data_IF_681452183907
#
_entry.id   IF_681452183907
#
_cell.length_a   1.000
_cell.length_b   1.000
_cell.length_c   1.000
_cell.angle_alpha   90.00
_cell.angle_beta   90.00
_cell.angle_gamma   90.00
#
_symmetry.space_group_name_H-M   'P 1'
#
loop_
_entity.id
_entity.type
_entity.pdbx_description
1 polymer ?
#
# COMPACT_ATOMS: atom_id res chain seq x y z
N UNK A 1 -13.98 9.91 3.46
CA UNK A 1 -15.16 9.27 3.02
C UNK A 1 -15.47 7.52 2.77
N UNK A 2 -16.12 6.47 3.40
CA UNK A 2 -15.66 5.78 3.53
C UNK A 2 -16.12 5.10 2.58
N UNK A 3 -15.17 3.87 2.35
CA UNK A 3 -15.10 2.83 1.45
C UNK A 3 -16.45 2.11 0.77
N UNK A 4 -17.04 2.75 -0.41
CA UNK A 4 -17.87 2.83 -0.47
C UNK A 4 -17.97 1.45 -1.77
N UNK A 5 -18.57 0.51 -1.11
CA UNK A 5 -19.09 -0.71 -1.64
C UNK A 5 -20.23 -1.10 -1.41
N UNK A 6 -20.82 -2.15 -2.59
CA UNK A 6 -22.14 -3.40 -2.79
C UNK A 6 -22.17 -3.99 -1.32
N UNK A 7 -23.13 -3.99 -0.53
CA UNK A 7 -23.37 -4.84 0.86
C UNK A 7 -22.95 -6.20 0.78
N UNK A 8 -23.14 -6.09 -0.83
CA UNK A 8 -22.53 -8.00 -0.90
C UNK A 8 -21.16 -8.08 -1.08
N UNK A 9 -20.54 -7.24 -1.39
CA UNK A 9 -19.18 -7.48 -1.76
C UNK A 9 -18.66 -7.21 -0.47
N UNK A 10 -19.47 -5.92 0.60
CA UNK A 10 -18.67 -5.49 1.58
C UNK A 10 -18.87 -6.70 2.68
N UNK A 11 -20.01 -7.74 2.72
CA UNK A 11 -20.24 -8.68 3.01
C UNK A 11 -19.15 -9.97 3.49
N UNK A 12 -18.98 -10.23 2.22
CA UNK A 12 -17.59 -10.76 1.81
C UNK A 12 -16.54 -10.48 2.08
N UNK A 13 -16.28 -9.48 2.73
CA UNK A 13 -14.83 -9.08 3.29
C UNK A 13 -14.82 -8.63 4.75
N UNK A 14 -15.79 -8.82 5.32
CA UNK A 14 -16.05 -9.05 6.92
C UNK A 14 -14.93 -9.45 7.62
N UNK A 15 -14.20 -10.50 7.11
CA UNK A 15 -13.35 -11.67 8.03
C UNK A 15 -11.86 -10.06 7.68
N UNK A 16 -11.62 -9.71 6.14
CA UNK A 16 -10.81 -8.99 5.49
C UNK A 16 -10.73 -7.48 6.64
N UNK A 17 -12.03 -6.96 7.13
CA UNK A 17 -12.12 -5.39 7.35
C UNK A 17 -11.99 -6.22 8.84
N UNK A 18 -12.18 -7.37 9.66
CA UNK A 18 -11.78 -7.52 10.98
C UNK A 18 -10.41 -7.42 10.98
N UNK A 19 -9.66 -8.34 10.16
CA UNK A 19 -8.07 -8.28 10.34
C UNK A 19 -7.57 -6.69 10.30
N UNK A 20 -8.26 -6.02 9.43
CA UNK A 20 -7.31 -4.65 9.12
C UNK A 20 -7.79 -3.73 10.70
N UNK A 21 -9.11 -3.72 10.99
CA UNK A 21 -9.39 -2.96 12.12
C UNK A 21 -8.67 -3.71 13.57
N UNK A 22 -7.83 -4.75 13.44
CA UNK A 22 -6.82 -4.79 14.49
C UNK A 22 -5.56 -3.94 14.31
N UNK A 23 -4.54 -3.83 15.29
CA UNK A 23 -3.42 -3.35 15.51
C UNK A 23 -2.22 -3.85 14.90
N UNK A 24 -2.01 -2.87 13.35
CA UNK A 24 -0.64 -3.92 12.53
C UNK A 24 0.23 -2.75 13.49
N UNK A 25 1.46 -3.74 13.81
CA UNK A 25 2.79 -3.59 14.49
C UNK A 25 3.35 -3.99 13.63
N UNK A 26 4.66 -2.68 13.10
CA UNK A 26 5.41 -3.29 12.10
C UNK A 26 6.60 -2.15 12.96
N UNK A 27 7.70 -2.92 13.49
CA UNK A 27 8.76 -2.19 14.18
C UNK A 27 8.43 -1.48 15.73
N UNK A 28 8.84 0.06 15.64
CA UNK A 28 8.17 1.03 16.75
C UNK A 28 7.26 1.42 16.24
N UNK A 29 6.40 1.14 15.35
CA UNK A 29 5.16 1.94 14.61
C UNK A 29 3.71 0.81 14.84
N UNK A 30 2.83 1.49 15.87
CA UNK A 30 1.06 0.86 15.87
C UNK A 30 0.43 1.40 14.94
N UNK A 31 -0.34 0.86 14.02
CA UNK A 31 -1.10 1.48 13.07
C UNK A 31 -2.50 0.33 13.61
N UNK A 32 -3.64 1.45 12.94
CA UNK A 32 -5.16 1.02 12.72
C UNK A 32 -5.46 2.00 11.44
N UNK A 33 -6.24 0.83 11.04
CA UNK A 33 -6.74 1.07 9.65
C UNK A 33 -8.20 1.89 9.60
N UNK A 34 -7.89 2.76 8.91
CA UNK A 34 -9.35 3.58 8.61
C UNK A 34 -9.81 4.02 7.05
N UNK A 35 -10.81 3.62 6.86
CA UNK A 35 -11.81 3.68 5.74
C UNK A 35 -11.79 5.42 5.18
N UNK A 36 -10.37 6.16 5.01
CA UNK A 36 -10.53 7.67 5.25
C UNK A 36 -8.92 7.65 4.46
N UNK A 37 -8.78 8.62 3.48
CA UNK A 37 -8.07 9.07 2.85
C UNK A 37 -7.42 10.37 3.56
N UNK A 38 -5.88 9.99 4.06
CA UNK A 38 -5.58 10.94 5.11
C UNK A 38 -5.03 12.62 3.71
N UNK A 39 -5.05 13.62 4.69
CA UNK A 39 -5.25 14.74 4.40
C UNK A 39 -2.90 14.55 3.63
N UNK A 40 -2.46 15.18 2.99
CA UNK A 40 -1.27 15.15 2.82
C UNK A 40 -0.80 15.95 3.76
N UNK A 41 -0.23 17.01 4.58
CA UNK A 41 0.24 16.90 5.77
C UNK A 41 0.41 15.99 7.15
N UNK A 42 -0.29 15.36 7.03
CA UNK A 42 -0.60 14.08 7.78
C UNK A 42 -0.26 12.55 7.19
N UNK A 43 0.44 12.74 6.31
CA UNK A 43 0.52 11.19 5.55
C UNK A 43 2.25 11.65 5.17
N UNK A 44 2.81 10.61 5.56
CA UNK A 44 4.29 10.19 5.83
C UNK A 44 4.59 9.13 4.78
N UNK A 45 3.63 8.21 4.26
CA UNK A 45 4.26 6.94 2.98
C UNK A 45 2.49 7.12 2.61
N UNK A 46 2.69 6.52 1.31
CA UNK A 46 1.90 6.15 0.53
C UNK A 46 2.21 3.93 0.35
N UNK A 47 1.46 3.48 0.32
CA UNK A 47 1.19 2.06 -0.38
C UNK A 47 0.39 1.67 -1.03
N UNK A 48 0.35 1.01 -2.26
CA UNK A 48 -0.73 0.77 -3.42
C UNK A 48 -0.44 -0.63 -4.04
N UNK A 49 -1.88 -1.15 -4.07
CA UNK A 49 -1.45 -2.76 -4.66
C UNK A 49 -1.58 -2.30 -6.36
N UNK A 50 -0.51 -2.61 -6.75
CA UNK A 50 -0.46 -2.93 -8.64
C UNK A 50 -1.32 -4.19 -8.75
N UNK A 51 -1.37 -3.17 -10.09
CA UNK A 51 -2.53 -4.46 -11.04
C UNK A 51 -2.54 -4.47 -12.46
N UNK A 52 -1.66 -5.78 -12.99
CA UNK A 52 -1.62 -5.62 -14.23
C UNK A 52 -3.03 -6.63 -15.00
N UNK A 53 -3.93 -5.99 -15.63
CA UNK A 53 -4.56 -6.72 -16.00
C UNK A 53 -5.54 -7.54 -15.52
N UNK A 54 -5.79 -8.67 -14.89
CA UNK A 54 -6.66 -8.95 -13.52
C UNK A 54 -5.66 -9.65 -12.49
N UNK A 55 -4.44 -9.37 -12.89
CA UNK A 55 -3.76 -10.46 -11.71
C UNK A 55 -2.85 -8.71 -10.73
N UNK A 56 -2.51 -9.21 -9.76
CA UNK A 56 -1.75 -7.91 -8.51
C UNK A 56 -0.56 -8.55 -8.86
N UNK A 57 0.28 -7.50 -8.33
CA UNK A 57 1.65 -7.65 -8.73
C UNK A 57 2.06 -7.40 -7.07
N UNK A 58 3.10 -8.43 -6.13
CA UNK A 58 3.53 -8.19 -5.10
C UNK A 58 5.25 -8.29 -5.12
N UNK A 59 5.43 -7.62 -4.41
CA UNK A 59 7.05 -7.45 -4.67
C UNK A 59 7.71 -8.09 -2.66
N UNK A 60 9.37 -8.78 -3.21
CA UNK A 60 9.63 -8.86 -2.11
C UNK A 60 10.71 -8.20 -2.10
N UNK A 61 10.85 -7.17 -0.97
CA UNK A 61 11.78 -6.41 -0.57
C UNK A 61 12.69 -7.20 0.27
N UNK A 62 14.46 -6.82 0.58
CA UNK A 62 15.42 -7.10 1.23
C UNK A 62 14.50 -6.86 3.02
N UNK A 63 14.40 -5.83 3.17
CA UNK A 63 14.23 -4.82 4.02
C UNK A 63 13.06 -5.18 5.08
N UNK A 64 12.02 -5.27 4.17
CA UNK A 64 10.19 -4.94 4.28
C UNK A 64 9.83 -6.15 4.19
N UNK A 65 10.19 -7.25 3.46
CA UNK A 65 9.84 -8.85 3.00
C UNK A 65 8.83 -8.18 1.93
N UNK A 66 7.37 -9.34 1.69
CA UNK A 66 6.26 -9.38 1.17
C UNK A 66 5.45 -8.28 1.24
N UNK A 67 5.35 -7.51 0.40
CA UNK A 67 4.39 -6.13 0.12
C UNK A 67 3.76 -5.62 -1.02
N UNK A 68 3.12 -4.83 -1.05
CA UNK A 68 2.26 -3.51 -2.25
C UNK A 68 3.70 -2.40 -2.71
N UNK A 69 3.57 -2.20 -3.67
CA UNK A 69 4.29 -1.30 -3.94
C UNK A 69 4.21 0.42 -3.06
N UNK A 70 5.03 0.75 -2.55
CA UNK A 70 5.02 2.11 -2.07
C UNK A 70 6.48 2.75 -1.29
N UNK A 71 6.24 3.78 -0.57
CA UNK A 71 7.69 4.32 -0.04
C UNK A 71 7.43 5.70 0.67
N UNK A 72 8.17 6.29 1.42
CA UNK A 72 8.13 7.74 2.05
C UNK A 72 8.24 8.86 0.79
N UNK A 73 6.92 9.68 1.48
CA UNK A 73 7.30 10.84 0.50
C UNK A 73 8.39 11.79 0.86
N UNK A 74 8.87 12.38 -0.11
CA UNK A 74 9.70 13.46 -0.36
C UNK A 74 9.01 14.74 0.34
N UNK A 75 10.17 15.64 0.35
CA UNK A 75 10.43 16.94 1.17
C UNK A 75 9.03 17.67 0.12
N UNK A 76 7.48 18.48 0.97
CA UNK A 76 7.25 18.93 -0.40
C UNK A 76 5.87 17.90 -1.25
N UNK A 77 6.74 16.68 -1.46
CA UNK A 77 5.72 16.00 -2.15
C UNK A 77 4.24 15.68 -2.50
N UNK A 78 3.86 15.70 -3.51
CA UNK A 78 2.15 15.81 -3.73
C UNK A 78 2.13 13.74 -3.43
N UNK A 79 1.24 13.14 -2.98
CA UNK A 79 0.95 11.66 -2.88
C UNK A 79 1.06 11.05 -3.94
N UNK A 80 0.03 11.94 -4.75
CA UNK A 80 0.18 11.23 -6.15
C UNK A 80 1.68 11.16 -7.22
N UNK A 81 2.80 12.60 -6.81
CA UNK A 81 4.13 12.19 -7.34
C UNK A 81 4.52 11.07 -7.13
N UNK A 82 4.50 10.54 -5.12
CA UNK A 82 4.88 9.86 -4.76
C UNK A 82 4.62 8.31 -5.24
N UNK A 83 3.13 7.81 -5.28
CA UNK A 83 2.87 6.65 -6.13
C UNK A 83 3.76 6.60 -7.43
N UNK A 84 3.73 7.35 -8.45
CA UNK A 84 4.27 7.45 -9.64
C UNK A 84 5.60 7.33 -9.47
N UNK A 85 5.90 7.46 -8.87
CA UNK A 85 7.72 7.52 -8.19
C UNK A 85 7.97 6.52 -7.71
N UNK A 86 7.08 5.64 -6.79
CA UNK A 86 7.68 4.24 -6.01
C UNK A 86 7.07 3.31 -7.10
N UNK A 87 6.22 3.30 -8.09
CA UNK A 87 5.86 2.41 -8.92
C UNK A 87 6.70 2.44 -9.97
N UNK A 88 7.24 2.95 -10.50
CA UNK A 88 8.58 3.31 -11.52
C UNK A 88 9.72 2.55 -10.37
N UNK A 89 10.33 3.25 -9.81
CA UNK A 89 11.48 2.82 -8.89
C UNK A 89 11.45 1.25 -8.36
N UNK A 90 10.12 0.52 -7.75
CA UNK A 90 10.17 -0.61 -7.19
C UNK A 90 9.38 -1.80 -8.73
N UNK A 91 9.21 -1.12 -9.30
CA UNK A 91 8.19 -2.78 -10.26
C UNK A 91 8.66 -1.81 -11.94
N UNK A 92 9.02 -1.04 -12.28
CA UNK A 92 9.52 -0.38 -13.69
C UNK A 92 8.17 -0.02 -14.64
N UNK A 93 6.79 0.31 -13.40
CA UNK A 93 5.83 0.15 -13.57
C UNK A 93 5.15 1.70 -13.82
N UNK A 94 4.27 2.26 -14.66
CA UNK A 94 3.28 3.24 -15.03
C UNK A 94 1.99 2.95 -14.72
N UNK A 95 1.68 3.75 -13.80
CA UNK A 95 -0.03 4.15 -13.22
C UNK A 95 -0.74 4.65 -14.53
N UNK A 96 -1.80 3.91 -14.84
CA UNK A 96 -2.75 4.03 -15.91
C UNK A 96 -4.13 4.63 -15.32
N UNK A 97 -4.00 4.23 -14.16
CA UNK A 97 -5.25 4.72 -12.73
C UNK A 97 -4.87 4.16 -11.71
N UNK A 98 -4.80 5.34 -10.58
CA UNK A 98 -5.25 4.76 -9.39
C UNK A 98 -6.07 5.73 -8.72
N UNK A 99 -6.41 5.00 -7.42
CA UNK A 99 -7.37 5.95 -6.34
C UNK A 99 -7.12 5.17 -4.93
N UNK A 100 -6.74 5.96 -3.95
CA UNK A 100 -6.96 6.06 -2.47
C UNK A 100 -7.99 5.77 -1.74
N UNK A 101 -8.07 4.87 -1.12
CA UNK A 101 -9.13 4.43 -0.78
C UNK A 101 -9.54 4.60 1.00
N UNK A 102 -8.23 4.23 1.81
CA UNK A 102 -7.98 4.41 3.30
C UNK A 102 -6.95 5.08 3.56
N UNK A 103 -6.44 4.88 4.95
CA UNK A 103 -5.26 4.66 5.83
C UNK A 103 -4.93 3.73 6.44
N UNK A 104 -3.82 3.52 6.95
CA UNK A 104 -3.11 3.25 8.49
C UNK A 104 -2.83 4.13 9.02
N UNK A 105 -3.50 4.72 10.27
CA UNK A 105 -3.36 5.52 11.28
C UNK A 105 -2.56 5.18 12.39
N UNK A 106 -1.51 6.00 12.19
CA UNK A 106 0.27 5.58 12.72
C UNK A 106 0.05 6.07 14.39
N UNK A 107 1.25 5.28 14.99
CA UNK A 107 1.59 6.40 15.77
C UNK A 107 3.08 5.38 16.26
N UNK A 108 4.84 6.67 16.10
CA UNK A 108 5.68 5.16 16.45
C UNK A 108 5.90 5.74 17.89
N UNK A 109 6.95 5.12 18.51
CA UNK A 109 7.64 5.37 19.76
C UNK A 109 8.75 5.45 19.82
N UNK A 110 9.89 6.08 18.34
CA UNK A 110 10.70 6.79 18.31
C UNK A 110 10.62 7.96 18.76
N UNK A 111 12.08 8.17 19.20
CA UNK A 111 12.13 9.62 19.85
C UNK A 111 12.16 10.74 18.71
N UNK A 112 12.40 10.71 17.71
CA UNK A 112 12.41 11.84 16.35
C UNK A 112 11.57 11.04 15.01
N UNK A 113 11.67 12.26 14.52
CA UNK A 113 10.67 11.85 13.07
C UNK A 113 11.74 11.30 12.27
N UNK A 114 11.31 10.17 11.43
CA UNK A 114 11.98 9.56 10.51
C UNK A 114 12.96 10.49 9.27
N UNK A 115 12.38 11.31 8.72
CA UNK A 115 12.98 12.63 8.01
C UNK A 115 12.20 14.03 8.95
N UNK A 116 12.69 14.80 8.87
CA UNK A 116 12.49 16.19 9.15
C UNK A 116 11.46 17.17 9.08
N UNK A 117 10.82 16.91 7.39
CA UNK A 117 9.61 17.25 6.93
C UNK A 117 8.39 16.23 7.65
N UNK A 118 8.55 15.31 7.61
CA UNK A 118 7.63 14.27 8.14
C UNK A 118 6.90 14.26 9.19
N UNK A 119 5.04 14.07 9.73
CA UNK A 119 4.59 14.10 10.55
C UNK A 119 5.37 13.12 11.44
N UNK A 120 4.88 13.75 13.01
CA UNK A 120 5.73 12.63 13.70
C UNK A 120 4.99 13.29 15.45
N UNK A 121 4.58 12.62 16.21
CA UNK A 121 4.97 11.02 16.55
C UNK A 121 3.89 10.03 15.67
N UNK A 122 2.56 11.33 15.15
CA UNK A 122 1.18 10.68 14.55
C UNK A 122 1.96 10.75 12.78
N UNK A 123 1.21 10.04 12.89
CA UNK A 123 1.31 9.70 10.80
C UNK A 123 0.08 8.99 9.91
N UNK A 124 -0.04 9.39 8.67
CA UNK A 124 -0.59 8.53 8.09
C UNK A 124 0.20 7.10 6.78
N UNK A 125 -0.12 6.63 6.95
CA UNK A 125 0.46 6.09 5.79
C UNK A 125 -0.96 5.68 4.53
N UNK A 126 -1.09 6.00 3.35
CA UNK A 126 -1.85 6.30 2.57
C UNK A 126 -2.00 5.40 2.01
N UNK A 127 -3.68 4.53 1.25
CA UNK A 127 -4.07 3.38 0.81
C UNK A 127 -4.05 3.57 -0.01
N UNK A 128 -4.23 2.59 -1.09
CA UNK A 128 -4.26 2.66 -2.85
C UNK A 128 -4.84 1.06 -3.11
N UNK A 129 -5.16 1.34 -4.83
CA UNK A 129 -4.92 0.45 -5.90
C UNK A 129 -4.02 1.24 -7.35
N UNK A 130 -3.24 0.39 -7.94
CA UNK A 130 -2.79 1.13 -9.27
C UNK A 130 -3.21 -0.02 -10.07
N UNK A 131 -3.30 0.87 -11.54
CA UNK A 131 -3.27 -0.29 -12.99
C UNK A 131 -2.13 0.41 -13.83
N UNK A 132 -1.48 -0.91 -13.80
CA UNK A 132 0.03 -0.39 -13.79
C UNK A 132 -0.05 -1.06 -15.48
N UNK A 133 1.24 -0.35 -15.76
CA UNK A 133 1.84 -1.04 -17.26
C UNK A 133 3.38 -1.22 -16.68
N UNK A 134 4.08 -2.60 -16.59
CA UNK A 134 5.13 -2.86 -16.42
C UNK A 134 5.97 -2.94 -17.63
N UNK A 135 7.03 -1.80 -17.73
CA UNK A 135 7.23 -1.99 -19.63
C UNK A 135 9.02 -1.83 -19.23
N UNK A 136 9.41 -1.58 -18.06
CA UNK A 136 10.70 -1.11 -17.83
C UNK A 136 11.34 -2.44 -16.94
N UNK A 137 12.71 -2.55 -16.42
CA UNK A 137 13.36 -2.58 -15.02
C UNK A 137 12.76 -1.47 -13.97
N UNK A 138 13.42 -2.13 -12.36
CA UNK A 138 12.62 -1.05 -11.27
C UNK A 138 14.29 0.33 -11.68
N UNK A 139 13.77 1.57 -11.68
CA UNK A 139 14.45 2.73 -12.15
C UNK A 139 14.78 3.53 -10.93
N UNK A 140 16.16 3.04 -10.68
CA UNK A 140 16.44 3.98 -9.31
C UNK A 140 16.32 5.76 -9.98
N UNK A 141 15.40 6.50 -8.96
CA UNK A 141 14.77 8.22 -9.68
C UNK A 141 14.78 8.50 -8.46
N UNK A 142 15.60 8.22 -6.98
CA UNK A 142 16.00 9.36 -6.27
C UNK A 142 14.96 9.14 -5.04
N UNK A 143 14.25 8.19 -4.43
CA UNK A 143 13.61 7.74 -3.33
C UNK A 143 14.22 7.88 -2.21
N UNK A 144 13.79 7.94 -0.88
CA UNK A 144 14.05 8.37 0.49
C UNK A 144 15.02 7.31 0.88
N UNK A 145 14.79 6.35 0.76
CA UNK A 145 15.20 4.61 0.61
C UNK A 145 15.20 3.92 -0.64
N UNK A 146 16.06 3.44 -0.80
CA UNK A 146 16.22 1.76 -1.81
C UNK A 146 15.89 0.70 -0.75
N UNK A 147 14.33 0.24 -1.46
CA UNK A 147 14.17 -1.05 -1.12
C UNK A 147 15.10 -1.69 -2.13
N UNK A 148 16.02 -2.87 -1.65
CA UNK A 148 16.13 -4.13 -2.36
C UNK A 148 15.18 -4.98 -2.73
N UNK A 149 14.38 -4.31 -3.64
CA UNK A 149 13.80 -5.79 -4.61
C UNK A 149 14.24 -6.68 -4.89
N UNK A 150 13.98 -7.92 -4.51
CA UNK A 150 14.86 -9.16 -4.45
C UNK A 150 13.73 -10.33 -5.66
N UNK A 151 12.47 -9.44 -5.61
CA UNK A 151 11.95 -10.67 -6.36
C UNK A 151 10.22 -9.67 -6.64
N UNK A 152 9.60 -9.94 -8.02
CA UNK A 152 8.54 -8.89 -8.52
C UNK A 152 7.13 -10.26 -8.85
N UNK A 153 6.66 -10.34 -8.89
CA UNK A 153 5.44 -11.58 -8.73
C UNK A 153 4.32 -11.04 -9.23
N UNK A 154 3.39 -11.94 -10.28
CA UNK A 154 2.76 -11.39 -11.14
C UNK A 154 1.08 -12.44 -11.03
N UNK A 155 0.51 -12.32 -10.08
CA UNK A 155 -0.41 -13.36 -9.67
C UNK A 155 -1.55 -13.19 -9.93
N UNK A 156 -2.79 -14.37 -10.05
CA UNK A 156 -3.86 -13.90 -9.56
C UNK A 156 -4.18 -13.78 -7.41
N UNK A 157 -4.92 -13.12 -7.14
CA UNK A 157 -5.62 -12.36 -6.05
C UNK A 157 -5.20 -13.70 -5.19
N UNK A 158 -5.85 -14.63 -5.55
CA UNK A 158 -5.70 -15.91 -4.59
C UNK A 158 -4.13 -16.26 -4.15
N UNK A 159 -3.48 -16.37 -5.28
CA UNK A 159 -2.33 -16.78 -5.19
C UNK A 159 -1.47 -15.68 -4.40
N UNK A 160 -1.40 -14.22 -4.30
CA UNK A 160 -0.62 -13.30 -3.45
C UNK A 160 -1.29 -13.72 -2.22
N UNK A 161 -2.70 -13.59 -1.85
CA UNK A 161 -3.52 -13.74 -0.70
C UNK A 161 -2.64 -14.85 -0.22
N UNK A 162 -2.41 -16.07 -0.86
CA UNK A 162 -2.10 -16.96 0.33
C UNK A 162 -0.21 -17.07 0.43
N UNK A 163 0.18 -16.59 -0.41
CA UNK A 163 1.49 -16.22 -0.13
C UNK A 163 2.08 -14.93 0.77
N UNK A 164 1.12 -14.25 0.74
CA UNK A 164 0.75 -13.41 2.32
C UNK A 164 0.68 -14.19 3.36
N UNK A 165 -0.18 -14.69 3.55
CA UNK A 165 -0.79 -15.95 4.54
C UNK A 165 0.08 -16.87 5.24
N UNK A 166 1.12 -17.24 4.24
CA UNK A 166 1.93 -18.41 4.59
C UNK A 166 3.26 -17.56 4.49
N UNK A 167 3.38 -16.44 5.05
CA UNK A 167 4.59 -15.72 5.47
C UNK A 167 4.19 -14.94 6.50
N UNK A 168 2.96 -14.87 7.09
CA UNK A 168 2.78 -14.24 8.59
C UNK A 168 2.04 -12.88 8.15
N UNK A 169 2.11 -12.46 6.74
CA UNK A 169 1.11 -10.72 6.67
C UNK A 169 0.04 -10.63 6.54
N UNK A 170 -0.62 -11.69 7.31
CA UNK A 170 -2.43 -11.55 7.61
C UNK A 170 -2.63 -9.91 7.20
N UNK A 171 -2.24 -8.86 7.41
CA UNK A 171 -2.54 -7.39 7.11
C UNK A 171 -2.54 -7.09 6.23
N UNK A 172 -1.67 -7.54 5.36
CA UNK A 172 -1.38 -7.03 4.17
C UNK A 172 -2.27 -8.48 2.79
N UNK A 173 -2.42 -9.57 3.42
CA UNK A 173 -3.27 -10.36 2.84
C UNK A 173 -4.66 -9.66 3.02
N UNK A 174 -5.37 -9.24 4.28
CA UNK A 174 -6.84 -8.47 3.91
C UNK A 174 -6.29 -7.09 3.11
N UNK A 175 -5.71 -6.60 3.28
CA UNK A 175 -5.16 -5.20 2.25
C UNK A 175 -5.42 -5.34 1.00
N UNK A 176 -4.82 -6.65 0.54
CA UNK A 176 -4.65 -6.88 -0.82
C UNK A 176 -6.51 -8.04 -1.25
N UNK A 177 -7.14 -8.10 -0.44
CA UNK A 177 -8.47 -8.54 -0.95
C UNK A 177 -9.31 -7.18 -0.98
N UNK A 178 -8.82 -6.33 0.21
CA UNK A 178 -10.04 -4.87 0.16
C UNK A 178 -9.63 -4.28 -1.92
N UNK A 179 -8.30 -4.42 -1.58
CA UNK A 179 -7.99 -3.63 -2.75
C UNK A 179 -8.16 -3.56 -4.20
N UNK A 180 -8.37 -4.89 -4.18
CA UNK A 180 -9.20 -5.74 -5.66
C UNK A 180 -10.52 -5.92 -5.48
N UNK A 181 -11.49 -6.17 -4.27
CA UNK A 181 -13.15 -5.42 -4.70
C UNK A 181 -13.15 -3.89 -4.35
N UNK A 182 -12.18 -2.91 -4.11
CA UNK A 182 -12.55 -1.65 -4.14
C UNK A 182 -11.89 -1.28 -5.58
N UNK A 183 -10.74 -2.06 -6.43
CA UNK A 183 -10.69 -1.89 -7.89
C UNK A 183 -12.09 -2.26 -8.44
N UNK A 184 -12.58 -3.39 -8.23
CA UNK A 184 -13.55 -4.35 -8.89
C UNK A 184 -14.86 -2.84 -9.08
N UNK A 185 -15.37 -2.79 -7.93
CA UNK A 185 -16.32 -1.73 -7.60
C UNK A 185 -15.88 -0.65 -8.63
N UNK A 186 -14.71 0.00 -8.61
CA UNK A 186 -14.67 1.38 -9.59
C UNK A 186 -14.26 1.28 -10.85
N UNK A 187 -14.27 0.15 -11.69
CA UNK A 187 -14.39 -0.25 -12.73
C UNK A 187 -15.62 -0.07 -13.19
N UNK A 188 -16.46 -0.61 -12.47
CA UNK A 188 -18.23 -0.53 -13.17
C UNK A 188 -18.98 0.49 -12.96
#
# INVERSE_FOLDING_TARGET
MAINLPLDIRANLDDAFATLKTPYKWRAVTSYFKDEVPPRDYTSNVHVVPFVGDRVVLLHAKESGWGPSGGTLLDGEAIQTCVTRELAEEIGGEATRFELFGQWDSETTAEVAYRPWLPHPKFAVALGWADVIISGSSDDDGGVEMESIQEVVILPIQGAVQRLEENGEHHLAALYRVAYEVRRAAKR
#
